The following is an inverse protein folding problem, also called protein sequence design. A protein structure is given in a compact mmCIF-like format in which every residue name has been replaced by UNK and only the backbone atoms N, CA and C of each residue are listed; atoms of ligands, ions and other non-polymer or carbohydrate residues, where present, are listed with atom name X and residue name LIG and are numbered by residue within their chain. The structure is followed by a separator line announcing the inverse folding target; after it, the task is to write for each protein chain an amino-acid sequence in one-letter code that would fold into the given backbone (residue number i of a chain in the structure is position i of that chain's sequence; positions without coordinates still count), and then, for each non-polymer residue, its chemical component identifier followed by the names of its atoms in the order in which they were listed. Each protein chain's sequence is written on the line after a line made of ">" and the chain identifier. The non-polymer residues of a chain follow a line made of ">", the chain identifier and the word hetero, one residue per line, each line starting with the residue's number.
data_IF_589197132283
#
_entry.id   IF_589197132283
#
_cell.length_a   1.000
_cell.length_b   1.000
_cell.length_c   1.000
_cell.angle_alpha   90.00
_cell.angle_beta   90.00
_cell.angle_gamma   90.00
#
_symmetry.space_group_name_H-M   'P 1'
#
loop_
_entity.id
_entity.type
_entity.pdbx_description
1 polymer ?
#
# COMPACT_ATOMS: atom_id res chain seq x y z
N UNK A 1 -37.80 27.43 12.38
CA UNK A 1 -36.26 27.23 12.69
C UNK A 1 -35.83 26.22 11.61
N UNK A 2 -35.59 26.58 10.45
CA UNK A 2 -34.90 25.62 9.77
C UNK A 2 -33.76 25.07 9.88
N UNK A 3 -33.02 23.67 10.42
CA UNK A 3 -31.74 22.85 10.64
C UNK A 3 -31.14 23.16 9.51
N UNK A 4 -30.10 24.15 9.65
CA UNK A 4 -29.17 24.42 8.66
C UNK A 4 -28.10 22.52 8.19
N UNK A 5 -29.27 22.54 6.96
CA UNK A 5 -28.17 21.25 6.30
C UNK A 5 -26.47 21.38 6.24
N UNK A 6 -25.71 20.61 6.45
CA UNK A 6 -24.32 20.86 5.74
C UNK A 6 -24.30 19.06 5.60
N UNK A 7 -23.21 18.85 4.52
CA UNK A 7 -22.96 18.11 4.16
C UNK A 7 -21.48 17.43 4.81
N UNK A 8 -21.49 16.29 4.65
CA UNK A 8 -20.01 15.72 4.85
C UNK A 8 -19.43 14.38 4.06
N UNK A 9 -18.03 13.95 4.36
CA UNK A 9 -17.75 13.03 3.73
C UNK A 9 -17.53 11.88 4.78
N UNK A 10 -18.65 11.04 4.58
CA UNK A 10 -18.57 9.72 5.47
C UNK A 10 -16.78 9.19 5.38
N UNK A 11 -16.82 8.30 3.97
CA UNK A 11 -15.30 8.11 3.45
C UNK A 11 -15.07 8.77 2.08
N UNK A 12 -13.88 8.85 1.71
CA UNK A 12 -13.13 9.42 0.96
C UNK A 12 -12.42 8.44 0.06
N UNK A 13 -12.62 7.47 -0.92
CA UNK A 13 -12.11 6.82 -1.78
C UNK A 13 -10.91 7.32 -2.96
N UNK A 14 -9.97 7.30 -3.15
CA UNK A 14 -8.78 7.62 -4.39
C UNK A 14 -8.42 6.78 -4.48
N UNK A 15 -8.41 6.54 -6.26
CA UNK A 15 -7.51 5.37 -6.31
C UNK A 15 -6.95 6.35 -8.12
N UNK A 16 -5.73 5.15 -8.17
CA UNK A 16 -4.55 5.59 -9.29
C UNK A 16 -4.85 4.18 -10.22
N UNK A 17 -4.53 3.98 -11.09
CA UNK A 17 -4.64 2.92 -12.27
C UNK A 17 -3.71 3.14 -12.68
N UNK A 18 -2.92 2.09 -13.23
CA UNK A 18 -1.58 1.99 -14.05
C UNK A 18 -2.46 0.41 -15.03
N UNK A 19 -2.51 0.99 -15.78
CA UNK A 19 -3.16 0.16 -16.96
C UNK A 19 -2.15 -0.66 -17.92
N UNK A 20 -2.33 -1.91 -18.33
CA UNK A 20 -1.37 -2.50 -18.79
C UNK A 20 -2.08 -2.79 -20.48
N UNK A 21 -1.85 -2.85 -21.49
CA UNK A 21 -1.57 -3.22 -23.13
C UNK A 21 -2.75 -4.82 -22.58
N UNK A 22 -2.45 -5.87 -21.92
CA UNK A 22 -2.78 -7.25 -21.93
C UNK A 22 -3.08 -7.65 -20.54
N UNK A 23 -3.87 -8.47 -20.17
CA UNK A 23 -4.19 -8.98 -18.63
C UNK A 23 -2.98 -9.56 -18.34
N UNK A 24 -2.42 -10.55 -19.37
CA UNK A 24 -1.17 -11.19 -19.20
C UNK A 24 -0.06 -10.35 -18.42
N UNK A 25 0.48 -9.59 -18.84
CA UNK A 25 1.15 -8.30 -18.69
C UNK A 25 0.86 -8.61 -17.33
N UNK A 26 0.16 -8.13 -16.77
CA UNK A 26 0.15 -7.78 -14.91
C UNK A 26 0.07 -9.19 -14.04
N UNK A 27 -0.38 -9.90 -15.12
CA UNK A 27 -0.58 -11.93 -14.50
C UNK A 27 1.05 -12.57 -14.13
N UNK A 28 1.90 -12.03 -15.19
CA UNK A 28 2.95 -12.31 -15.09
C UNK A 28 4.14 -11.84 -13.94
N UNK A 29 3.76 -10.86 -13.08
CA UNK A 29 4.49 -10.35 -11.86
C UNK A 29 3.74 -9.86 -10.62
N UNK A 30 2.44 -9.72 -10.90
CA UNK A 30 1.73 -9.24 -9.82
C UNK A 30 1.48 -10.25 -8.21
N UNK A 31 1.10 -11.51 -8.55
CA UNK A 31 1.49 -12.28 -7.67
C UNK A 31 2.31 -12.18 -6.81
N UNK A 32 3.96 -12.02 -7.20
CA UNK A 32 5.08 -12.07 -6.64
C UNK A 32 5.28 -10.64 -6.05
N UNK A 33 4.53 -9.27 -6.79
CA UNK A 33 4.59 -8.20 -6.09
C UNK A 33 3.81 -8.26 -4.90
N UNK A 34 2.89 -9.00 -4.98
CA UNK A 34 1.86 -8.64 -3.62
C UNK A 34 2.14 -9.81 -2.23
N UNK A 35 2.99 -11.09 -2.49
CA UNK A 35 3.35 -11.94 -1.96
C UNK A 35 4.65 -11.15 -0.82
N UNK A 36 5.52 -10.48 -2.34
CA UNK A 36 6.78 -9.99 -1.52
C UNK A 36 6.64 -8.59 -0.68
N UNK A 37 5.60 -7.90 -1.44
CA UNK A 37 5.01 -6.45 -0.36
C UNK A 37 4.49 -6.89 0.63
N UNK A 38 3.90 -7.89 1.04
CA UNK A 38 3.28 -8.55 2.43
C UNK A 38 4.53 -8.97 3.39
N UNK A 39 5.27 -9.57 2.68
CA UNK A 39 6.48 -9.83 3.69
C UNK A 39 7.64 -9.13 3.93
N UNK A 40 7.79 -7.82 2.97
CA UNK A 40 8.49 -7.14 3.45
C UNK A 40 8.25 -5.78 3.81
N UNK A 41 6.88 -5.19 4.28
CA UNK A 41 6.69 -4.73 5.16
C UNK A 41 6.26 -4.29 6.23
N UNK A 42 6.77 -3.70 7.20
CA UNK A 42 6.88 -3.62 8.43
C UNK A 42 6.05 -2.45 8.95
N UNK A 43 5.46 -2.57 10.02
CA UNK A 43 4.34 -1.57 10.74
C UNK A 43 5.29 -0.01 10.33
N UNK A 44 6.35 0.15 10.24
CA UNK A 44 7.06 1.56 10.28
C UNK A 44 6.43 2.15 8.59
N UNK A 45 7.02 0.73 7.64
CA UNK A 45 6.84 1.45 6.40
C UNK A 45 5.68 1.94 6.33
N UNK A 46 4.25 1.00 6.31
CA UNK A 46 2.61 1.25 6.76
C UNK A 46 2.13 2.68 7.30
N UNK A 47 3.15 3.13 8.52
CA UNK A 47 2.85 4.27 8.93
C UNK A 47 3.56 5.44 8.45
N UNK A 48 4.67 5.08 7.79
CA UNK A 48 5.18 6.04 6.89
C UNK A 48 4.51 6.47 5.39
N UNK A 49 3.91 5.43 4.71
CA UNK A 49 2.96 5.65 3.66
C UNK A 49 2.04 6.66 4.19
N UNK A 50 1.51 6.76 5.15
CA UNK A 50 0.34 8.19 5.44
C UNK A 50 0.85 8.97 5.95
N UNK A 51 2.39 9.14 5.99
CA UNK A 51 2.93 10.32 5.56
C UNK A 51 3.34 10.76 7.46
N UNK A 52 3.34 9.93 8.25
CA UNK A 52 3.59 10.40 9.47
C UNK A 52 5.30 9.79 9.67
N UNK A 53 5.79 10.54 10.54
CA UNK A 53 7.39 10.28 10.94
C UNK A 53 7.18 9.05 11.87
N UNK A 54 7.96 8.51 11.77
CA UNK A 54 8.33 7.09 12.12
C UNK A 54 9.06 7.05 13.68
N UNK A 55 9.86 8.52 13.75
CA UNK A 55 9.67 8.84 15.37
C UNK A 55 8.77 8.66 16.32
N UNK A 56 7.37 8.69 15.67
CA UNK A 56 6.18 8.96 17.00
C UNK A 56 5.37 7.52 16.92
N UNK A 57 5.81 6.97 16.09
CA UNK A 57 5.20 5.37 16.25
C UNK A 57 4.83 4.82 17.53
N UNK A 58 5.66 5.16 18.37
CA UNK A 58 5.24 4.78 19.38
C UNK A 58 4.88 5.22 20.68
N UNK A 59 4.28 6.28 19.65
CA UNK A 59 2.86 7.31 20.46
C UNK A 59 1.59 6.92 19.59
N UNK A 60 1.76 6.05 18.74
CA UNK A 60 0.10 6.04 17.76
C UNK A 60 -0.38 4.93 19.16
N UNK A 61 -1.39 4.75 19.09
CA UNK A 61 -2.75 4.48 20.16
C UNK A 61 -3.32 3.61 18.90
N UNK A 62 -3.26 3.72 17.84
CA UNK A 62 -4.23 3.03 16.70
C UNK A 62 -3.66 1.90 16.25
N UNK A 63 -4.97 0.62 15.89
CA UNK A 63 -3.80 -0.65 15.14
C UNK A 63 -3.19 -0.59 13.70
N UNK A 64 -2.04 -0.63 13.22
CA UNK A 64 -1.71 -1.32 12.49
C UNK A 64 -1.54 -2.65 11.91
N UNK A 65 -2.51 -2.71 10.47
CA UNK A 65 -2.29 -4.22 10.27
C UNK A 65 -2.08 -3.98 8.74
N UNK A 66 -1.90 -5.34 8.36
CA UNK A 66 -1.63 -6.05 6.97
C UNK A 66 -2.82 -7.45 6.49
N UNK A 67 -3.27 -7.35 5.23
CA UNK A 67 -4.04 -7.98 4.65
C UNK A 67 -3.63 -8.71 3.51
N UNK A 68 -3.67 -9.78 3.38
CA UNK A 68 -3.32 -10.35 1.99
C UNK A 68 -3.96 -11.32 1.51
N UNK A 69 -5.11 -10.97 0.85
CA UNK A 69 -6.40 -11.97 0.05
C UNK A 69 -6.17 -12.35 -1.56
N UNK A 70 -6.27 -13.65 -1.98
CA UNK A 70 -6.63 -13.93 -3.08
C UNK A 70 -8.53 -14.33 -3.13
N UNK A 71 -8.76 -14.06 -4.11
CA UNK A 71 -10.43 -14.30 -4.28
C UNK A 71 -10.45 -14.37 -5.76
N UNK A 72 -11.46 -15.10 -6.33
CA UNK A 72 -11.77 -15.22 -7.81
C UNK A 72 -11.70 -14.39 -8.57
N UNK A 73 -11.38 -12.96 -8.13
CA UNK A 73 -11.44 -11.65 -9.25
C UNK A 73 -9.65 -11.56 -8.93
N UNK A 74 -8.84 -12.07 -7.90
CA UNK A 74 -7.40 -11.88 -8.08
C UNK A 74 -6.97 -11.46 -6.68
N UNK A 75 -5.82 -10.85 -7.05
CA UNK A 75 -4.86 -10.88 -5.42
C UNK A 75 -5.26 -9.25 -4.74
N UNK A 76 -5.68 -9.15 -4.06
CA UNK A 76 -5.46 -8.07 -2.75
C UNK A 76 -4.68 -7.88 -1.98
N UNK A 77 -3.40 -6.75 -1.66
CA UNK A 77 -2.57 -6.54 -0.62
C UNK A 77 -3.93 -4.87 0.34
N UNK A 78 -3.67 -5.15 1.50
CA UNK A 78 -4.58 -4.13 2.08
C UNK A 78 -3.15 -3.53 3.20
N UNK A 79 -3.54 -2.47 3.65
CA UNK A 79 -2.50 -1.82 4.58
C UNK A 79 -3.33 -1.07 5.15
N UNK A 80 -3.31 -0.91 6.89
CA UNK A 80 -4.67 -0.46 7.71
C UNK A 80 -3.19 0.69 8.85
N UNK A 81 -3.82 2.02 9.02
CA UNK A 81 -3.46 2.53 9.85
C UNK A 81 -4.68 3.22 10.61
N UNK A 82 -4.73 2.68 11.48
CA UNK A 82 -6.25 2.81 12.42
C UNK A 82 -7.83 3.04 11.46
N UNK A 83 -8.41 3.81 11.09
CA UNK A 83 -9.43 4.10 10.04
C UNK A 83 -9.39 4.04 8.40
N UNK A 84 -7.93 4.40 8.53
CA UNK A 84 -7.48 4.75 7.04
C UNK A 84 -6.68 3.51 6.62
N UNK A 85 -6.82 3.33 5.18
CA UNK A 85 -6.26 2.09 4.75
C UNK A 85 -5.72 2.90 2.81
N UNK A 86 -4.77 1.73 2.98
CA UNK A 86 -4.47 1.79 1.40
C UNK A 86 -4.33 0.03 1.02
N UNK A 87 -4.78 0.01 -0.46
CA UNK A 87 -4.90 -0.87 -1.17
C UNK A 87 -4.63 -1.31 -2.47
N UNK A 88 -4.03 -2.36 -3.02
CA UNK A 88 -3.45 -2.74 -4.20
C UNK A 88 -4.22 -3.95 -4.38
N UNK A 89 -5.16 -4.08 -5.50
CA UNK A 89 -5.53 -4.92 -6.20
C UNK A 89 -5.69 -5.08 -8.07
N UNK A 90 -5.46 -6.16 -8.38
CA UNK A 90 -5.71 -5.90 -9.77
C UNK A 90 -7.57 -6.11 -10.46
N UNK A 91 -7.64 -5.26 -11.08
CA UNK A 91 -9.04 -5.09 -11.31
C UNK A 91 -8.83 -5.14 -13.56
N UNK A 92 -8.95 -6.18 -14.03
CA UNK A 92 -9.33 -6.88 -15.44
C UNK A 92 -7.50 -6.42 -15.82
N UNK A 93 -7.32 -6.02 -16.63
CA UNK A 93 -6.06 -5.44 -16.75
C UNK A 93 -4.95 -4.45 -16.08
N UNK A 94 -5.84 -3.57 -15.15
CA UNK A 94 -5.12 -2.59 -14.07
C UNK A 94 -4.57 -2.99 -12.79
N UNK A 95 -3.89 -2.31 -12.41
CA UNK A 95 -3.12 -2.52 -11.43
C UNK A 95 -3.69 -0.92 -10.75
N UNK A 96 -4.43 -1.27 -9.74
CA UNK A 96 -5.25 -0.57 -8.66
C UNK A 96 -4.70 -0.52 -7.43
N UNK A 97 -4.35 1.20 -7.29
CA UNK A 97 -3.67 1.35 -6.09
C UNK A 97 -5.12 2.29 -5.30
N UNK A 98 -5.83 2.14 -4.28
CA UNK A 98 -6.78 2.77 -3.95
C UNK A 98 -6.62 2.96 -2.48
N UNK A 99 -6.77 4.20 -1.83
CA UNK A 99 -6.62 4.91 -0.47
C UNK A 99 -8.12 5.38 -0.32
N UNK A 100 -8.49 4.62 1.27
CA UNK A 100 -9.46 5.10 1.80
C UNK A 100 -9.45 5.96 2.66
N UNK A 101 -10.06 6.99 2.93
CA UNK A 101 -9.70 8.00 4.20
C UNK A 101 -10.91 8.19 4.97
N UNK A 102 -11.37 7.65 6.10
CA UNK A 102 -12.75 7.44 6.88
C UNK A 102 -12.49 8.35 8.13
N UNK A 103 -11.08 8.59 8.54
CA UNK A 103 -10.82 9.72 9.98
C UNK A 103 -10.31 10.79 9.11
N UNK A 104 -10.36 11.92 8.97
CA UNK A 104 -9.68 12.68 7.95
C UNK A 104 -8.79 13.49 9.35
N UNK A 105 -9.40 13.44 10.74
CA UNK A 105 -8.87 14.30 11.63
C UNK A 105 -6.93 13.47 11.94
N UNK A 106 -6.44 12.29 11.10
CA UNK A 106 -5.54 12.02 11.54
C UNK A 106 -4.64 12.42 10.46
N UNK A 107 -4.90 13.10 9.65
CA UNK A 107 -4.07 14.05 8.66
C UNK A 107 -4.31 15.48 8.81
N UNK A 108 -3.18 16.84 8.64
CA UNK A 108 -3.58 18.42 8.68
C UNK A 108 -4.04 18.93 7.65
N UNK A 109 -4.49 19.77 7.95
CA UNK A 109 -5.05 21.19 6.49
C UNK A 109 -4.69 22.42 7.41
N UNK A 110 -4.19 23.07 6.69
CA UNK A 110 -4.00 24.56 6.62
C UNK A 110 -5.25 25.69 6.68
N UNK A 111 -5.76 26.13 7.95
CA UNK A 111 -6.80 27.16 7.20
C UNK A 111 -6.88 27.95 8.13
N UNK A 112 -7.44 29.28 7.97
CA UNK A 112 -7.63 29.92 8.88
C UNK A 112 -8.78 29.49 10.22
N UNK A 113 -8.55 30.03 11.29
CA UNK A 113 -8.89 29.68 12.67
C UNK A 113 -9.21 31.03 13.26
N UNK A 114 -10.62 31.42 13.50
CA UNK A 114 -11.08 32.18 14.31
C UNK A 114 -10.84 31.54 16.32
N UNK A 115 -10.47 32.62 16.80
CA UNK A 115 -10.23 32.35 18.23
C UNK A 115 -11.27 33.17 18.87
N UNK A 116 -11.41 32.52 20.36
CA UNK A 116 -12.55 32.75 21.23
C UNK A 116 -12.91 34.79 20.96
N UNK A 117 -11.18 35.02 21.09
CA UNK A 117 -11.05 36.69 21.30
C UNK A 117 -11.62 37.38 19.98
N UNK A 118 -12.53 36.73 18.64
CA UNK A 118 -12.24 37.29 17.55
C UNK A 118 -11.10 36.92 16.78
N UNK A 119 -9.49 36.96 16.88
CA UNK A 119 -8.47 36.93 16.19
C UNK A 119 -8.80 35.74 15.35
N UNK A 120 -8.61 35.72 13.57
CA UNK A 120 -8.11 34.91 13.24
C UNK A 120 -6.40 34.68 13.09
N UNK A 121 -6.38 33.90 13.10
CA UNK A 121 -5.11 33.01 12.45
C UNK A 121 -4.61 31.94 11.64
N UNK A 122 -3.59 31.84 10.94
CA UNK A 122 -4.19 31.03 9.82
C UNK A 122 -2.70 29.34 10.27
N UNK A 123 -3.55 28.27 10.51
CA UNK A 123 -2.73 27.20 11.65
C UNK A 123 -3.41 26.03 10.73
N UNK A 124 -2.34 24.79 11.15
CA UNK A 124 -2.40 23.68 11.00
C UNK A 124 -3.33 22.93 12.09
N UNK A 125 -4.23 22.26 11.44
CA UNK A 125 -5.47 21.54 12.41
C UNK A 125 -5.81 20.30 11.80
N UNK A 126 -6.08 19.51 12.71
CA UNK A 126 -6.55 18.24 12.33
C UNK A 126 -7.56 18.93 11.06
N UNK A 127 -8.12 17.88 9.96
CA UNK A 127 -9.06 17.75 8.84
C UNK A 127 -10.06 17.53 9.30
N UNK A 128 -11.34 18.16 8.93
CA UNK A 128 -12.23 17.79 9.31
C UNK A 128 -13.25 17.14 8.15
N UNK A 129 -14.52 16.71 8.31
CA UNK A 129 -15.16 16.27 7.35
C UNK A 129 -15.83 16.52 6.14
N UNK A 130 -15.56 18.65 6.24
CA UNK A 130 -16.67 19.17 4.95
C UNK A 130 -16.00 18.51 3.73
N UNK A 131 -17.06 19.18 2.53
CA UNK A 131 -16.90 18.81 1.68
C UNK A 131 -16.06 19.51 0.91
N UNK A 132 -15.71 20.88 1.53
CA UNK A 132 -14.93 21.91 1.65
C UNK A 132 -13.13 21.41 1.28
N UNK A 133 -12.93 20.39 1.87
CA UNK A 133 -11.61 19.41 2.07
C UNK A 133 -11.68 19.28 1.43
N UNK A 134 -12.53 18.06 -0.06
CA UNK A 134 -12.06 17.52 -0.76
C UNK A 134 -10.92 17.72 -1.73
N UNK A 135 -10.43 18.83 -2.29
CA UNK A 135 -9.42 19.02 -2.54
C UNK A 135 -7.95 18.49 -1.52
N UNK A 136 -8.25 18.60 -0.43
CA UNK A 136 -6.86 17.91 0.59
C UNK A 136 -7.38 16.52 0.70
N UNK A 137 -8.25 16.04 0.61
CA UNK A 137 -8.45 14.62 0.55
C UNK A 137 -8.16 14.41 -0.51
N UNK A 138 -7.85 14.69 -1.84
CA UNK A 138 -7.11 13.77 -2.87
C UNK A 138 -5.70 14.08 -2.77
N UNK A 139 -5.08 15.52 -2.29
CA UNK A 139 -3.97 15.76 -1.90
C UNK A 139 -3.10 14.71 -1.10
N UNK A 140 -3.68 14.52 -0.23
CA UNK A 140 -3.25 13.29 0.52
C UNK A 140 -3.15 12.23 -0.01
N UNK A 141 -4.46 11.58 -0.26
CA UNK A 141 -4.52 10.65 -1.04
C UNK A 141 -3.37 10.25 -1.98
N UNK A 142 -2.95 11.10 -2.87
CA UNK A 142 -2.12 11.24 -4.08
C UNK A 142 -0.63 11.17 -3.23
N UNK A 143 -0.41 11.68 -1.90
CA UNK A 143 0.67 11.69 -1.50
C UNK A 143 1.01 10.27 -0.79
N UNK A 144 -0.17 9.68 -0.57
CA UNK A 144 0.15 8.16 0.17
C UNK A 144 0.14 7.12 -0.66
N UNK A 145 -0.29 6.99 -2.07
CA UNK A 145 -0.14 6.44 -3.27
C UNK A 145 0.77 6.87 -4.46
N UNK A 146 1.77 8.13 -3.91
CA UNK A 146 2.75 7.75 -3.90
C UNK A 146 4.17 7.52 -3.23
N UNK A 147 4.10 7.30 -2.36
CA UNK A 147 5.20 7.07 -0.89
C UNK A 147 4.81 5.31 -1.27
N UNK A 148 3.51 4.99 -1.38
CA UNK A 148 3.56 3.93 -1.74
C UNK A 148 4.44 2.51 -2.54
N UNK A 149 3.89 3.17 -3.73
CA UNK A 149 4.62 3.13 -5.18
C UNK A 149 6.23 3.43 -4.66
N UNK A 150 6.84 4.41 -4.08
CA UNK A 150 8.18 4.26 -3.97
C UNK A 150 8.49 3.13 -3.18
N UNK A 151 8.09 2.84 -2.50
CA UNK A 151 8.23 1.55 -1.49
C UNK A 151 8.46 0.48 -2.19
N UNK A 152 7.54 0.01 -3.01
CA UNK A 152 7.25 -1.25 -3.84
C UNK A 152 8.84 -1.93 -3.94
N UNK A 153 8.77 -3.26 -3.26
CA UNK A 153 10.02 -3.85 -3.62
C UNK A 153 10.10 -4.16 -5.41
N UNK A 154 11.50 -3.72 -5.54
CA UNK A 154 11.89 -4.39 -7.22
C UNK A 154 11.50 -5.75 -6.72
N UNK A 155 11.21 -6.47 -7.95
CA UNK A 155 10.94 -8.21 -8.39
C UNK A 155 11.84 -8.60 -9.33
N UNK A 156 12.23 -9.37 -8.94
CA UNK A 156 13.29 -9.92 -9.40
C UNK A 156 12.54 -10.86 -10.66
N UNK A 157 12.10 -10.83 -11.93
CA UNK A 157 11.10 -11.79 -12.72
C UNK A 157 12.21 -13.07 -13.42
N UNK A 158 13.03 -13.10 -12.92
CA UNK A 158 14.14 -14.47 -13.11
C UNK A 158 13.45 -15.47 -11.77
N UNK A 159 12.14 -16.37 -13.10
CA UNK A 159 11.92 -17.54 -12.14
C UNK A 159 13.40 -18.34 -12.22
N UNK A 160 14.36 -19.12 -11.52
CA UNK A 160 15.02 -19.94 -11.35
C UNK A 160 14.32 -21.19 -11.66
N UNK A 161 14.68 -21.36 -12.88
CA UNK A 161 13.56 -22.86 -13.59
C UNK A 161 13.87 -23.49 -13.01
N UNK A 162 12.46 -24.69 -12.75
CA UNK A 162 12.35 -25.37 -11.56
C UNK A 162 13.35 -26.80 -12.58
N UNK A 163 14.01 -26.58 -13.44
CA UNK A 163 14.85 -27.23 -14.50
C UNK A 163 16.11 -27.06 -14.02
N UNK A 164 16.66 -25.48 -13.54
CA UNK A 164 17.70 -25.04 -13.13
C UNK A 164 18.19 -25.98 -12.11
N UNK A 165 16.98 -26.09 -10.78
CA UNK A 165 17.14 -26.13 -9.56
C UNK A 165 17.18 -28.27 -9.99
N UNK A 166 16.76 -28.42 -10.65
CA UNK A 166 16.58 -30.13 -11.22
C UNK A 166 18.53 -30.48 -11.32
N UNK A 167 18.65 -29.25 -12.22
CA UNK A 167 19.95 -29.74 -12.93
C UNK A 167 21.32 -29.68 -11.51
N UNK A 168 21.01 -28.98 -10.63
CA UNK A 168 21.79 -28.57 -9.32
C UNK A 168 21.62 -29.98 -8.65
N UNK A 169 20.54 -30.51 -8.37
CA UNK A 169 19.42 -31.50 -7.98
C UNK A 169 20.45 -32.86 -8.97
N UNK A 170 20.97 -33.34 -9.88
CA UNK A 170 21.33 -34.04 -10.41
C UNK A 170 22.86 -34.47 -10.36
N UNK A 171 23.17 -35.72 -10.58
CA UNK A 171 24.54 -35.90 -9.87
C UNK A 171 25.01 -35.77 -11.63
N UNK A 172 26.31 -35.19 -11.58
CA UNK A 172 27.00 -34.95 -12.98
C UNK A 172 28.18 -35.96 -12.96
N UNK A 173 28.52 -36.50 -14.51
CA UNK A 173 30.01 -37.51 -14.33
C UNK A 173 31.26 -36.27 -15.29
N UNK A 174 32.07 -36.15 -14.33
CA UNK A 174 33.30 -35.23 -15.67
C UNK A 174 34.33 -36.45 -15.76
N UNK A 175 35.01 -36.25 -16.49
CA UNK A 175 35.96 -37.32 -16.53
C UNK A 175 36.24 -38.50 -16.40
N UNK A 176 34.90 -39.11 -16.47
CA UNK A 176 34.80 -40.51 -15.66
C UNK A 176 34.76 -40.57 -14.31
N UNK A 177 34.45 -39.42 -13.78
CA UNK A 177 33.92 -39.56 -12.01
C UNK A 177 32.91 -38.79 -11.66
N UNK A 178 31.99 -39.75 -11.26
CA UNK A 178 30.50 -39.07 -10.75
C UNK A 178 30.29 -38.23 -9.21
N UNK A 179 30.07 -37.44 -9.40
CA UNK A 179 29.46 -36.12 -8.51
C UNK A 179 28.44 -35.72 -8.14
N UNK A 180 27.95 -36.28 -7.08
CA UNK A 180 26.15 -36.02 -6.18
C UNK A 180 26.03 -34.78 -6.63
N UNK A 181 25.08 -34.66 -7.09
CA UNK A 181 24.10 -33.54 -7.02
C UNK A 181 23.95 -32.66 -5.27
N UNK A 182 23.56 -32.03 -5.83
CA UNK A 182 23.36 -30.47 -4.14
C UNK A 182 22.19 -31.38 -3.53
N UNK A 183 21.52 -31.52 -2.68
CA UNK A 183 20.59 -31.88 -1.66
C UNK A 183 20.00 -30.65 -1.64
N UNK A 184 18.73 -30.87 -1.62
CA UNK A 184 18.34 -28.96 -1.49
C UNK A 184 17.17 -29.38 -0.23
N UNK A 185 17.12 -30.03 0.29
CA UNK A 185 16.69 -30.55 1.28
C UNK A 185 17.22 -31.02 2.92
N UNK A 186 18.63 -30.79 2.87
CA UNK A 186 19.37 -31.28 3.76
C UNK A 186 20.19 -30.46 4.04
N UNK A 187 20.19 -28.82 4.23
CA UNK A 187 20.89 -27.82 4.72
C UNK A 187 20.78 -27.72 5.62
#
# INVERSE_FOLDING_TARGET
>A
MGHPYYWCVEACEFATDITFKERSDLETFYKKLVETSYFTFSCNDIYSFFGRNIKYIHQFKGEISADLRNRYLGYRIKFKLGKNQVKMYDKSNSLRIEVTINDPKDFKIYKEVESKDGTTTKKWVPMGKSIANLYRYAEISKNIINRYIEALPEINLENIRLTELENISKPITVEGRIYSGFNLLNS
#
